data_IF_554107396993
#
_entry.id   IF_554107396993
#
_cell.length_a   1.000
_cell.length_b   1.000
_cell.length_c   1.000
_cell.angle_alpha   90.00
_cell.angle_beta   90.00
_cell.angle_gamma   90.00
#
_symmetry.space_group_name_H-M   'P 1'
#
loop_
_entity.id
_entity.type
_entity.pdbx_description
1 polymer ?
#
# COMPACT_ATOMS: atom_id res chain seq x y z
N UNK A 1 -35.29 -11.71 -40.70
CA UNK A 1 -34.12 -13.02 -41.06
C UNK A 1 -33.13 -11.96 -41.43
N UNK A 2 -32.49 -11.54 -40.05
CA UNK A 2 -30.89 -10.52 -40.11
C UNK A 2 -30.49 -10.97 -38.60
N UNK A 3 -30.77 -12.40 -37.67
CA UNK A 3 -29.95 -12.47 -36.36
C UNK A 3 -29.34 -13.55 -36.07
N UNK A 4 -29.18 -13.68 -37.26
CA UNK A 4 -28.32 -15.49 -36.90
C UNK A 4 -26.51 -15.23 -36.94
N UNK A 5 -26.35 -14.02 -37.06
CA UNK A 5 -24.61 -13.62 -37.08
C UNK A 5 -23.63 -13.49 -35.90
N UNK A 6 -24.51 -13.57 -34.81
CA UNK A 6 -23.74 -13.98 -33.33
C UNK A 6 -23.86 -14.95 -32.67
N UNK A 7 -23.76 -16.09 -33.15
CA UNK A 7 -23.59 -17.22 -32.22
C UNK A 7 -21.57 -17.20 -31.64
N UNK A 8 -21.94 -17.12 -30.68
CA UNK A 8 -20.50 -17.08 -29.77
C UNK A 8 -19.90 -18.57 -29.69
N UNK A 9 -20.81 -19.53 -29.46
CA UNK A 9 -20.87 -20.93 -29.23
C UNK A 9 -19.85 -22.00 -30.70
N UNK A 10 -20.05 -20.71 -31.91
CA UNK A 10 -19.74 -21.66 -33.15
C UNK A 10 -18.30 -20.76 -33.74
N UNK A 11 -17.71 -19.95 -32.82
CA UNK A 11 -16.57 -19.59 -33.08
C UNK A 11 -15.05 -20.44 -32.37
N UNK A 12 -15.76 -21.31 -31.22
CA UNK A 12 -14.62 -22.20 -31.11
C UNK A 12 -14.11 -23.40 -31.74
N UNK A 13 -14.82 -23.70 -32.63
CA UNK A 13 -14.19 -24.96 -33.26
C UNK A 13 -13.49 -24.70 -34.41
N UNK A 14 -13.17 -23.91 -35.00
CA UNK A 14 -11.74 -23.85 -35.72
C UNK A 14 -10.60 -22.62 -35.22
N UNK A 15 -9.87 -23.51 -34.94
CA UNK A 15 -8.28 -23.22 -34.33
C UNK A 15 -7.84 -24.38 -34.10
N UNK A 16 -7.80 -25.89 -34.59
CA UNK A 16 -6.54 -26.88 -34.58
C UNK A 16 -4.82 -25.71 -34.92
N UNK A 17 -4.65 -24.76 -34.13
CA UNK A 17 -2.71 -24.44 -34.73
C UNK A 17 -1.82 -24.83 -33.41
N UNK A 18 -1.43 -25.91 -34.08
CA UNK A 18 -0.26 -25.98 -33.45
C UNK A 18 0.46 -25.18 -32.15
N UNK A 19 0.63 -25.38 -31.34
CA UNK A 19 1.10 -24.62 -30.08
C UNK A 19 2.66 -24.38 -30.79
N UNK A 20 2.78 -22.80 -31.17
CA UNK A 20 3.97 -22.23 -31.30
C UNK A 20 5.14 -22.57 -29.95
N UNK A 21 6.35 -22.47 -30.27
CA UNK A 21 7.22 -22.36 -29.64
C UNK A 21 7.52 -22.00 -28.40
N UNK A 22 6.99 -20.57 -28.19
CA UNK A 22 6.81 -20.01 -27.10
C UNK A 22 5.60 -20.29 -25.95
N UNK A 23 4.62 -21.18 -26.61
CA UNK A 23 3.57 -21.92 -25.58
C UNK A 23 4.24 -23.18 -25.20
N UNK A 24 5.24 -23.41 -25.96
CA UNK A 24 6.04 -24.81 -24.90
C UNK A 24 6.79 -24.21 -24.08
N UNK A 25 7.03 -22.80 -24.10
CA UNK A 25 8.25 -22.75 -22.83
C UNK A 25 7.59 -22.11 -21.87
N UNK A 26 6.23 -21.39 -21.82
CA UNK A 26 5.31 -21.46 -20.70
C UNK A 26 4.52 -22.07 -20.04
N UNK A 27 4.66 -23.54 -20.61
CA UNK A 27 3.91 -24.43 -20.20
C UNK A 27 4.27 -25.28 -18.91
N UNK A 28 5.70 -24.79 -18.57
CA UNK A 28 6.28 -25.31 -17.24
C UNK A 28 5.92 -24.52 -16.01
N UNK A 29 6.01 -23.30 -16.44
CA UNK A 29 5.40 -22.16 -15.65
C UNK A 29 3.82 -21.79 -14.72
N UNK A 30 3.40 -22.41 -15.34
CA UNK A 30 1.71 -23.01 -14.79
C UNK A 30 1.42 -23.44 -13.45
N UNK A 31 2.36 -24.06 -13.00
CA UNK A 31 2.39 -25.15 -11.89
C UNK A 31 3.30 -24.63 -10.87
N UNK A 32 4.01 -23.98 -11.06
CA UNK A 32 4.38 -24.31 -9.83
C UNK A 32 3.31 -22.88 -8.54
N UNK A 33 3.18 -23.97 -8.25
CA UNK A 33 1.97 -23.43 -7.28
C UNK A 33 2.82 -22.94 -5.89
N UNK A 34 2.86 -21.39 -6.05
CA UNK A 34 3.98 -21.08 -5.26
C UNK A 34 2.63 -21.31 -3.72
N UNK A 35 2.87 -21.92 -2.00
CA UNK A 35 2.00 -21.92 -1.77
C UNK A 35 1.15 -20.56 -0.93
N UNK A 36 0.70 -19.81 -1.01
CA UNK A 36 -0.12 -18.61 -0.80
C UNK A 36 -0.16 -18.89 1.28
N UNK A 37 0.33 -18.45 1.48
CA UNK A 37 0.44 -18.53 2.76
C UNK A 37 -0.66 -17.37 3.02
N UNK A 38 -2.04 -17.62 3.28
CA UNK A 38 -2.95 -17.42 3.56
C UNK A 38 -2.94 -17.08 5.67
N UNK A 39 -2.31 -16.18 5.72
CA UNK A 39 -2.10 -15.33 6.88
C UNK A 39 -3.36 -14.64 7.28
N UNK A 40 -4.03 -13.63 6.40
CA UNK A 40 -5.20 -13.68 6.58
C UNK A 40 -5.94 -14.08 7.13
N UNK A 41 -6.07 -15.54 6.91
CA UNK A 41 -7.29 -16.87 7.17
C UNK A 41 -7.16 -16.73 8.81
N UNK A 42 -5.40 -16.82 8.56
CA UNK A 42 -5.01 -17.36 10.25
C UNK A 42 -5.42 -16.17 11.52
N UNK A 43 -5.47 -15.56 11.03
CA UNK A 43 -6.10 -14.17 12.15
C UNK A 43 -7.34 -14.24 12.67
N UNK A 44 -8.02 -15.06 13.21
CA UNK A 44 -9.43 -15.56 13.70
C UNK A 44 -9.79 -14.67 14.33
N UNK A 45 -10.59 -13.75 13.69
CA UNK A 45 -11.14 -12.33 14.55
C UNK A 45 -12.88 -13.03 15.07
N UNK A 46 -12.99 -13.42 14.83
CA UNK A 46 -14.59 -14.17 15.15
C UNK A 46 -14.09 -14.42 16.73
N UNK A 47 -13.13 -14.40 17.43
CA UNK A 47 -13.01 -14.68 18.63
C UNK A 47 -12.59 -14.19 20.12
N UNK A 48 -12.02 -12.75 19.00
CA UNK A 48 -11.45 -11.64 20.00
C UNK A 48 -12.79 -10.37 20.32
N UNK A 49 -12.91 -10.36 21.38
CA UNK A 49 -13.88 -9.24 22.24
C UNK A 49 -13.30 -8.02 21.72
N UNK A 50 -13.18 -7.39 20.15
CA UNK A 50 -12.68 -5.95 19.73
C UNK A 50 -14.28 -5.03 19.69
N UNK A 51 -13.33 -4.05 19.57
CA UNK A 51 -14.80 -2.89 19.58
C UNK A 51 -14.83 -2.82 18.16
N UNK A 52 -16.21 -2.41 17.78
CA UNK A 52 -16.94 -2.66 16.10
C UNK A 52 -15.30 -1.85 15.48
N UNK A 53 -14.59 -0.65 15.57
CA UNK A 53 -13.82 -0.14 14.72
C UNK A 53 -12.81 -1.35 14.60
N UNK A 54 -12.00 -1.65 15.79
CA UNK A 54 -11.00 -2.89 15.86
C UNK A 54 -11.41 -3.92 14.30
N UNK A 55 -12.44 -4.29 14.73
CA UNK A 55 -13.33 -5.53 13.74
C UNK A 55 -12.97 -4.98 12.39
N UNK A 56 -13.76 -3.69 11.80
CA UNK A 56 -13.19 -3.46 10.68
C UNK A 56 -11.76 -2.82 10.14
N UNK A 57 -11.11 -2.36 10.98
CA UNK A 57 -9.27 -2.23 10.66
C UNK A 57 -8.83 -3.83 10.69
N UNK A 58 -9.25 -5.01 11.22
CA UNK A 58 -8.32 -6.18 11.69
C UNK A 58 -8.72 -6.56 9.50
N UNK A 59 -10.26 -6.15 9.56
CA UNK A 59 -10.84 -6.48 8.08
C UNK A 59 -10.11 -6.00 6.72
N UNK A 60 -10.13 -4.83 6.71
CA UNK A 60 -8.63 -4.30 5.98
C UNK A 60 -7.86 -4.78 5.77
N UNK A 61 -7.10 -5.03 7.08
CA UNK A 61 -5.98 -5.50 7.07
C UNK A 61 -5.46 -6.70 6.86
N UNK A 62 -6.42 -7.29 6.20
CA UNK A 62 -6.86 -8.85 6.48
C UNK A 62 -6.26 -8.96 4.88
N UNK A 63 -7.75 -7.97 4.35
CA UNK A 63 -7.55 -7.39 2.69
C UNK A 63 -6.45 -6.61 1.96
N UNK A 64 -5.71 -6.34 2.90
CA UNK A 64 -4.42 -5.43 2.25
C UNK A 64 -3.78 -6.52 2.02
N UNK A 65 -3.23 -7.54 2.78
CA UNK A 65 -2.33 -8.67 3.09
C UNK A 65 -2.55 -9.96 2.75
N UNK A 66 -4.12 -9.87 1.99
CA UNK A 66 -4.94 -10.87 0.82
C UNK A 66 -3.88 -10.84 -0.19
N UNK A 67 -3.54 -11.96 -1.01
CA UNK A 67 -3.02 -12.33 -2.24
C UNK A 67 -1.46 -12.03 -2.10
N UNK A 68 -0.60 -11.43 -0.86
CA UNK A 68 0.61 -11.52 -0.45
C UNK A 68 1.42 -13.15 -0.88
N UNK A 69 1.92 -13.20 -1.69
CA UNK A 69 3.10 -14.19 -1.91
C UNK A 69 4.02 -14.56 -0.66
N UNK A 70 4.20 -15.83 -0.15
CA UNK A 70 4.96 -16.00 1.66
C UNK A 70 6.25 -15.26 1.29
N UNK A 71 7.38 -14.95 0.38
CA UNK A 71 8.38 -14.49 -0.38
C UNK A 71 8.11 -12.79 0.12
N UNK A 72 7.37 -12.10 -0.31
CA UNK A 72 6.67 -10.89 0.62
C UNK A 72 6.88 -10.79 1.56
N UNK A 73 6.45 -11.43 2.86
CA UNK A 73 6.82 -11.35 4.14
C UNK A 73 7.94 -11.32 4.21
N UNK A 74 8.79 -12.87 3.77
CA UNK A 74 9.99 -12.97 4.40
C UNK A 74 10.95 -11.60 4.11
N UNK A 75 10.71 -10.99 2.52
CA UNK A 75 11.55 -9.46 2.16
C UNK A 75 11.00 -8.64 3.19
N UNK A 76 10.04 -8.40 4.18
CA UNK A 76 9.55 -7.46 4.66
C UNK A 76 9.71 -7.88 6.36
N UNK A 77 10.19 -8.96 6.58
CA UNK A 77 10.86 -9.21 7.67
C UNK A 77 12.30 -9.25 7.60
N UNK A 78 13.03 -9.61 6.53
CA UNK A 78 14.56 -9.11 6.42
C UNK A 78 15.11 -7.75 6.07
N UNK A 79 13.92 -6.94 5.96
CA UNK A 79 14.22 -5.45 6.01
C UNK A 79 14.04 -4.42 7.05
N UNK A 80 12.91 -5.71 8.08
CA UNK A 80 12.76 -5.09 9.55
C UNK A 80 14.25 -5.26 10.27
N UNK A 81 14.58 -6.86 9.64
CA UNK A 81 15.85 -6.93 10.81
C UNK A 81 17.27 -6.40 10.23
N UNK A 82 17.40 -6.00 8.52
CA UNK A 82 18.23 -4.89 8.19
C UNK A 82 18.54 -3.87 8.70
N UNK A 83 16.91 -3.03 8.90
CA UNK A 83 16.62 -1.88 9.50
C UNK A 83 17.31 -1.53 10.97
N UNK A 84 16.69 -2.64 11.86
CA UNK A 84 17.52 -2.69 13.30
C UNK A 84 18.65 -3.25 13.18
N UNK A 85 19.22 -3.57 12.51
CA UNK A 85 20.83 -4.14 12.75
C UNK A 85 22.13 -3.23 12.30
N UNK A 86 21.59 -2.81 11.35
CA UNK A 86 22.28 -1.75 10.21
C UNK A 86 22.48 -0.03 11.00
N UNK A 87 23.79 0.31 11.03
CA UNK A 87 23.89 2.20 11.08
C UNK A 87 23.46 2.62 10.62
N UNK A 88 22.33 3.85 10.94
CA UNK A 88 21.69 4.85 10.29
C UNK A 88 22.99 5.93 9.97
N UNK A 89 23.72 5.96 10.15
CA UNK A 89 25.12 6.92 9.87
C UNK A 89 25.46 6.36 8.35
N UNK A 90 25.70 5.39 8.27
CA UNK A 90 26.22 4.72 6.87
C UNK A 90 25.80 5.40 5.80
N UNK A 91 26.75 5.84 5.08
CA UNK A 91 26.80 6.63 3.35
C UNK A 91 25.81 5.58 2.84
N UNK A 92 26.27 3.95 3.06
CA UNK A 92 25.81 3.03 2.02
C UNK A 92 24.69 2.60 2.34
N UNK A 93 23.88 3.13 3.76
CA UNK A 93 22.84 2.63 4.07
C UNK A 93 21.30 2.98 3.43
N UNK A 94 21.33 2.20 2.57
CA UNK A 94 20.06 2.01 1.13
C UNK A 94 18.83 1.29 1.86
N UNK A 95 18.84 0.71 3.05
CA UNK A 95 17.54 0.31 3.77
C UNK A 95 16.42 0.73 3.86
N UNK A 96 16.67 1.51 4.35
CA UNK A 96 15.81 2.52 4.70
C UNK A 96 14.54 3.44 3.19
N UNK A 97 15.42 3.52 2.17
CA UNK A 97 14.79 4.06 0.85
C UNK A 97 14.59 2.48 0.15
N UNK A 98 14.77 1.52 0.40
CA UNK A 98 14.56 -0.05 -0.12
C UNK A 98 13.45 -0.40 0.96
N UNK A 99 13.34 -0.17 2.31
CA UNK A 99 12.01 -0.62 3.51
C UNK A 99 10.55 0.00 3.04
N UNK A 100 10.79 1.83 2.11
CA UNK A 100 9.86 2.42 1.69
C UNK A 100 9.41 2.11 0.71
N UNK A 101 9.94 1.64 -0.24
CA UNK A 101 9.29 1.16 -1.88
C UNK A 101 8.76 0.32 -2.15
N UNK A 102 9.06 -1.18 -0.84
CA UNK A 102 8.94 -2.32 -0.82
C UNK A 102 7.30 -2.39 -0.63
N UNK A 103 6.88 -1.28 0.19
CA UNK A 103 5.21 -1.50 1.20
C UNK A 103 4.70 -0.79 -0.59
N UNK A 104 4.75 0.06 -1.91
CA UNK A 104 4.18 0.30 -2.63
C UNK A 104 2.86 -0.41 -3.19
N UNK A 105 2.94 -2.14 -3.36
CA UNK A 105 2.28 -2.88 -3.56
C UNK A 105 1.20 -3.06 -2.24
N UNK A 106 0.85 -2.68 -1.46
CA UNK A 106 0.13 -2.57 -0.48
C UNK A 106 -0.65 -1.19 -0.15
N UNK A 107 0.15 -0.39 -0.47
CA UNK A 107 -0.63 1.11 -0.18
C UNK A 107 -1.18 1.37 -1.56
N UNK A 108 -0.80 0.63 -3.05
CA UNK A 108 -1.36 1.22 -4.19
C UNK A 108 -2.68 0.77 -4.52
N UNK A 109 -3.03 -0.48 -3.57
CA UNK A 109 -4.73 -0.82 -3.16
C UNK A 109 -5.92 0.04 -2.67
N UNK A 110 -5.09 1.04 -2.12
CA UNK A 110 -6.14 1.89 -0.37
C UNK A 110 -6.84 3.30 -1.90
N UNK A 111 -8.13 3.43 -1.20
CA UNK A 111 -9.01 4.04 -1.88
C UNK A 111 -9.25 3.67 -3.25
N UNK A 112 -9.01 2.79 -3.93
CA UNK A 112 -8.96 2.24 -5.28
C UNK A 112 -9.95 1.06 -5.30
N UNK A 113 -10.17 0.34 -4.40
CA UNK A 113 -10.87 -0.87 -4.18
C UNK A 113 -12.09 -0.64 -4.68
N UNK A 114 -12.83 -0.24 -3.88
CA UNK A 114 -14.73 0.17 -4.11
C UNK A 114 -14.45 0.66 -5.68
N UNK A 115 -14.05 1.65 -6.60
CA UNK A 115 -13.95 2.39 -7.58
C UNK A 115 -13.78 0.41 -8.95
N UNK A 116 -12.85 -0.33 -8.40
CA UNK A 116 -11.99 -1.53 -9.15
C UNK A 116 -13.39 -2.44 -8.83
N UNK A 117 -13.75 -3.11 -7.73
CA UNK A 117 -14.79 -4.31 -7.58
C UNK A 117 -16.16 -3.89 -7.63
N UNK A 118 -16.86 -2.53 -8.23
CA UNK A 118 -17.58 -1.74 -8.24
C UNK A 118 -18.67 -2.43 -6.65
N UNK A 119 -17.98 -1.81 -5.93
CA UNK A 119 -18.65 -2.50 -4.21
C UNK A 119 -19.10 -1.51 -3.60
N UNK A 120 -19.05 0.42 -4.57
CA UNK A 120 -19.69 0.95 -3.56
C UNK A 120 -21.32 1.48 -3.53
N UNK A 121 -22.16 0.61 -3.88
CA UNK A 121 -23.46 0.79 -3.19
C UNK A 121 -23.58 -0.50 -2.29
N UNK A 122 -23.19 -1.41 -2.50
CA UNK A 122 -23.26 -2.23 -0.89
C UNK A 122 -22.14 -1.42 0.29
N UNK A 123 -20.82 -0.90 -0.20
CA UNK A 123 -20.36 -0.12 1.14
C UNK A 123 -20.96 0.62 1.54
N UNK A 124 -21.69 1.92 0.79
CA UNK A 124 -22.38 2.72 1.20
C UNK A 124 -23.53 2.88 1.73
N UNK A 125 -24.31 1.83 1.93
CA UNK A 125 -25.38 1.06 2.19
C UNK A 125 -25.42 0.98 4.03
N UNK A 126 -23.58 0.98 4.22
CA UNK A 126 -23.60 0.42 5.72
C UNK A 126 -23.72 1.73 6.85
N UNK A 127 -23.73 1.59 8.05
CA UNK A 127 -24.25 2.72 8.92
C UNK A 127 -22.94 3.39 8.76
N UNK A 128 -22.45 4.43 8.81
CA UNK A 128 -21.39 5.51 8.82
C UNK A 128 -20.17 4.79 7.80
N UNK A 129 -20.10 5.04 6.81
CA UNK A 129 -19.47 4.29 5.43
C UNK A 129 -17.78 5.40 5.57
N UNK A 130 -18.66 6.53 6.40
CA UNK A 130 -16.80 7.79 5.97
C UNK A 130 -16.42 7.64 7.89
N UNK A 131 -17.00 7.54 8.55
CA UNK A 131 -16.15 7.71 9.73
C UNK A 131 -15.83 6.12 10.63
N UNK A 132 -16.43 5.35 9.83
CA UNK A 132 -15.38 3.65 10.32
C UNK A 132 -14.51 3.20 9.17
N UNK A 133 -15.20 2.74 8.15
CA UNK A 133 -14.46 2.09 7.48
C UNK A 133 -13.33 2.97 6.50
N UNK A 134 -13.32 3.70 6.34
CA UNK A 134 -12.19 5.00 5.67
C UNK A 134 -11.56 5.15 6.48
N UNK A 135 -11.50 5.60 7.94
CA UNK A 135 -10.96 5.88 9.00
C UNK A 135 -9.93 4.45 8.86
N UNK A 136 -10.85 3.16 9.54
CA UNK A 136 -10.06 1.77 9.33
C UNK A 136 -9.32 1.34 8.07
N UNK A 137 -9.27 1.70 7.00
CA UNK A 137 -8.77 1.51 6.29
C UNK A 137 -7.54 2.25 5.93
N UNK A 138 -7.42 3.41 6.32
CA UNK A 138 -6.30 4.05 6.77
C UNK A 138 -5.53 3.74 7.59
N UNK A 139 -6.21 3.68 9.06
CA UNK A 139 -5.10 2.96 9.95
C UNK A 139 -4.64 1.55 10.03
N UNK A 140 -5.34 0.69 8.74
CA UNK A 140 -4.68 -0.20 8.10
C UNK A 140 -3.36 -0.19 7.46
N UNK A 141 -3.36 0.71 6.69
CA UNK A 141 -2.36 1.79 6.26
C UNK A 141 -1.09 1.92 7.27
N UNK A 142 -1.64 2.82 7.92
CA UNK A 142 -0.52 3.20 8.93
C UNK A 142 0.62 2.07 9.90
N UNK A 143 -0.82 1.13 10.16
CA UNK A 143 -0.44 0.04 10.98
C UNK A 143 0.60 -0.76 10.05
N UNK A 144 0.11 -1.37 9.26
CA UNK A 144 1.67 -1.82 7.57
C UNK A 144 2.73 -1.00 8.35
N UNK A 145 2.46 0.27 7.54
CA UNK A 145 3.69 1.33 7.55
C UNK A 145 5.10 1.13 9.12
N UNK A 146 3.93 1.28 9.84
CA UNK A 146 4.37 0.85 11.69
C UNK A 146 5.30 -0.39 11.86
N UNK A 147 4.38 -1.44 11.71
CA UNK A 147 5.07 -2.67 11.43
C UNK A 147 6.01 -2.98 10.72
N UNK A 148 5.74 -2.79 9.63
CA UNK A 148 7.52 -2.88 8.49
C UNK A 148 8.55 -1.68 8.92
N UNK A 149 8.00 -0.99 9.25
CA UNK A 149 9.19 0.04 9.58
C UNK A 149 10.13 0.37 10.80
N UNK A 150 9.35 -0.87 11.68
CA UNK A 150 9.79 -0.91 13.40
C UNK A 150 11.14 -1.08 13.25
N UNK A 151 11.50 -1.89 12.47
CA UNK A 151 13.51 -1.77 12.57
C UNK A 151 13.93 -0.84 12.59
N UNK A 152 13.94 0.16 11.79
CA UNK A 152 14.66 1.19 11.47
C UNK A 152 14.21 2.52 13.24
N UNK A 153 12.53 2.26 13.47
CA UNK A 153 12.39 3.36 14.17
C UNK A 153 13.12 2.66 15.51
N UNK A 154 13.42 1.71 16.01
CA UNK A 154 14.05 1.09 17.15
C UNK A 154 15.21 1.38 16.99
N UNK A 155 16.55 1.67 15.82
CA UNK A 155 17.38 1.79 16.05
C UNK A 155 17.33 3.51 15.68
N UNK A 156 16.31 4.21 15.58
CA UNK A 156 16.53 5.70 15.51
C UNK A 156 16.20 5.98 17.24
N UNK A 157 15.40 5.16 17.86
CA UNK A 157 15.19 5.42 19.30
C UNK A 157 16.07 5.41 20.01
N UNK A 158 16.89 3.63 20.04
CA UNK A 158 18.11 3.28 21.00
C UNK A 158 18.96 4.48 20.66
N UNK A 159 19.24 4.99 19.48
CA UNK A 159 20.36 5.41 18.82
C UNK A 159 20.06 7.04 19.59
N UNK A 160 18.73 7.84 20.04
CA UNK A 160 18.59 8.93 20.78
C UNK A 160 18.49 10.10 19.18
N UNK A 161 18.17 9.40 18.09
CA UNK A 161 17.52 10.51 17.10
C UNK A 161 16.67 10.64 17.03
N UNK A 162 15.97 11.51 17.65
CA UNK A 162 14.54 11.61 17.82
C UNK A 162 14.27 12.89 16.71
N UNK A 163 15.00 13.64 15.82
CA UNK A 163 14.40 14.31 15.03
C UNK A 163 14.59 13.18 13.41
N UNK A 164 14.97 12.33 14.06
CA UNK A 164 14.88 11.61 12.22
C UNK A 164 13.62 10.47 13.09
N UNK A 165 13.44 9.94 13.97
CA UNK A 165 12.27 9.61 14.15
C UNK A 165 10.92 10.18 14.45
N UNK A 166 10.93 11.59 14.31
CA UNK A 166 9.69 12.54 13.99
C UNK A 166 9.66 12.32 12.47
N UNK A 167 10.52 12.73 11.69
CA UNK A 167 10.26 12.56 10.59
C UNK A 167 9.66 11.24 10.14
N UNK A 168 10.59 10.32 10.21
CA UNK A 168 9.88 9.03 10.39
C UNK A 168 8.10 8.90 10.64
N UNK A 169 8.16 9.36 11.84
CA UNK A 169 6.85 9.18 12.14
C UNK A 169 5.72 9.85 11.10
N UNK A 170 6.12 11.01 11.06
CA UNK A 170 5.32 12.26 9.92
C UNK A 170 5.51 11.40 8.35
N UNK A 171 6.27 10.59 8.01
CA UNK A 171 6.63 9.85 6.72
C UNK A 171 5.09 8.77 6.50
N UNK A 172 5.25 8.06 8.03
CA UNK A 172 4.48 6.98 8.26
C UNK A 172 2.85 7.63 7.88
N UNK A 173 2.62 8.54 8.50
CA UNK A 173 1.17 8.82 8.14
C UNK A 173 1.20 9.17 6.79
N UNK A 174 2.39 10.20 6.32
CA UNK A 174 1.85 11.04 4.88
C UNK A 174 1.36 10.16 3.93
N UNK A 175 2.52 9.11 3.74
CA UNK A 175 2.34 8.06 2.23
C UNK A 175 0.62 7.12 2.55
N UNK A 176 0.43 6.68 3.43
CA UNK A 176 -1.05 6.12 3.18
C UNK A 176 -1.70 7.23 3.42
N UNK A 177 -1.90 7.80 3.55
CA UNK A 177 -2.61 9.11 3.03
C UNK A 177 -2.47 9.72 1.69
N UNK A 178 -1.39 9.60 1.21
CA UNK A 178 -1.42 10.00 -0.01
C UNK A 178 -1.96 8.94 -1.14
N UNK A 179 -1.46 8.17 -0.98
CA UNK A 179 -2.04 6.27 -1.73
C UNK A 179 -3.95 6.79 -1.17
N UNK A 180 -4.11 7.04 -0.32
CA UNK A 180 -5.23 7.06 -0.19
C UNK A 180 -6.54 8.03 -1.09
N UNK A 181 -5.47 9.12 -0.65
CA UNK A 181 -6.26 10.29 -1.22
C UNK A 181 -6.32 10.31 -2.71
N UNK A 182 -4.95 9.98 -3.43
CA UNK A 182 -5.01 9.92 -4.97
C UNK A 182 -5.95 8.47 -5.23
N UNK A 183 -6.03 7.53 -4.30
CA UNK A 183 -6.46 6.74 -4.94
C UNK A 183 -8.52 6.79 -4.89
N UNK A 184 -8.92 7.78 -4.01
CA UNK A 184 -9.97 8.02 -3.54
C UNK A 184 -10.17 9.21 -5.22
N UNK A 185 -9.56 9.93 -5.62
CA UNK A 185 -9.81 11.07 -6.51
C UNK A 185 -9.52 10.71 -8.17
N UNK A 186 -8.72 9.81 -8.22
CA UNK A 186 -8.21 9.78 -9.53
C UNK A 186 -8.98 7.84 -9.96
N UNK A 187 -9.53 7.23 -9.14
CA UNK A 187 -10.16 5.86 -8.97
C UNK A 187 -9.05 4.95 -9.64
N UNK A 188 -7.77 5.34 -9.52
CA UNK A 188 -6.68 4.26 -10.43
C UNK A 188 -5.61 4.24 -9.34
N UNK A 189 -4.71 2.81 -9.23
CA UNK A 189 -3.96 2.75 -8.02
C UNK A 189 -2.62 3.85 -9.04
N UNK A 190 -2.69 3.26 -10.39
CA UNK A 190 -1.94 4.02 -10.85
C UNK A 190 -0.89 5.32 -10.78
N UNK A 191 -2.13 6.34 -10.60
CA UNK A 191 -1.58 8.12 -10.86
C UNK A 191 -0.48 7.36 -8.90
N UNK A 192 -0.93 6.60 -7.92
CA UNK A 192 -0.36 6.67 -6.52
C UNK A 192 1.11 6.13 -6.79
N UNK A 193 1.18 4.97 -7.90
CA UNK A 193 2.62 4.08 -7.95
C UNK A 193 3.55 5.29 -8.86
N UNK A 194 2.65 5.79 -9.90
CA UNK A 194 3.81 6.84 -10.49
C UNK A 194 4.60 8.05 -9.78
N UNK A 195 3.61 8.66 -9.13
CA UNK A 195 3.83 9.89 -8.51
C UNK A 195 4.93 9.23 -6.95
N UNK A 196 4.19 8.51 -6.44
CA UNK A 196 5.28 8.16 -5.46
C UNK A 196 6.65 7.48 -6.11
N UNK A 197 6.91 6.72 -7.12
CA UNK A 197 8.01 5.95 -7.57
C UNK A 197 9.01 8.03 -8.27
N UNK A 198 8.05 8.66 -8.51
CA UNK A 198 9.00 9.81 -8.94
C UNK A 198 9.52 10.27 -7.46
N UNK A 199 8.40 10.84 -6.51
CA UNK A 199 8.93 11.30 -5.21
C UNK A 199 10.03 10.78 -4.39
N UNK A 200 9.94 9.23 -4.50
CA UNK A 200 10.98 8.33 -4.09
C UNK A 200 12.26 7.98 -4.96
N UNK A 201 12.49 8.04 -5.91
CA UNK A 201 13.59 8.70 -6.59
C UNK A 201 14.40 9.43 -6.47
N UNK A 202 13.45 11.18 -6.63
CA UNK A 202 13.84 12.19 -6.60
C UNK A 202 14.48 12.85 -5.29
N UNK A 203 13.93 12.56 -4.22
CA UNK A 203 14.15 13.26 -2.65
C UNK A 203 14.74 12.10 -2.20
N UNK A 204 14.63 10.68 -2.10
CA UNK A 204 15.40 9.99 -1.01
C UNK A 204 16.82 9.74 -1.52
N UNK A 205 16.69 8.99 -3.11
CA UNK A 205 17.65 8.63 -3.71
C UNK A 205 18.83 9.44 -4.49
N UNK A 206 17.83 10.61 -4.95
CA UNK A 206 18.93 11.78 -5.78
C UNK A 206 19.17 12.64 -5.12
N UNK A 207 18.73 12.71 -3.74
CA UNK A 207 18.80 13.48 -2.80
C UNK A 207 18.28 15.40 -2.62
N UNK A 208 17.25 15.24 -3.66
CA UNK A 208 16.73 16.35 -3.44
C UNK A 208 15.79 16.62 -2.34
N UNK A 209 16.37 17.46 -1.06
CA UNK A 209 15.91 17.54 0.18
C UNK A 209 14.59 18.12 0.28
N UNK A 210 14.19 19.01 -0.47
CA UNK A 210 12.57 19.31 -1.05
C UNK A 210 11.33 18.01 -1.01
N UNK A 211 12.07 16.97 -1.63
CA UNK A 211 11.34 15.79 -1.68
C UNK A 211 11.76 14.59 -1.25
N UNK A 212 12.31 15.01 0.10
CA UNK A 212 13.07 13.93 1.11
C UNK A 212 11.78 14.11 2.16
N UNK A 213 10.77 12.63 2.05
CA UNK A 213 10.07 12.86 3.22
C UNK A 213 10.68 12.07 4.24
N UNK A 214 11.05 11.08 3.70
CA UNK A 214 12.15 9.67 4.89
C UNK A 214 13.08 10.88 5.68
N UNK A 215 13.69 12.01 5.98
CA UNK A 215 15.16 12.55 5.84
C UNK A 215 15.97 11.80 6.13
N UNK A 216 16.51 11.01 4.74
CA UNK A 216 17.62 9.95 4.52
C UNK A 216 18.59 11.17 3.38
N UNK A 217 19.02 12.17 3.32
CA UNK A 217 19.58 12.88 3.08
C UNK A 217 19.89 14.46 4.35
N UNK A 218 21.28 14.62 4.52
CA UNK A 218 21.45 15.97 5.03
C UNK A 218 20.44 17.05 4.50
N UNK A 219 20.04 17.98 4.93
CA UNK A 219 19.18 19.27 4.33
C UNK A 219 17.39 18.68 3.89
N UNK A 220 17.38 17.44 4.14
CA UNK A 220 16.10 17.25 4.14
C UNK A 220 14.83 18.11 4.95
N UNK A 221 14.03 18.33 3.85
CA UNK A 221 12.76 19.03 4.75
C UNK A 221 12.14 18.45 5.55
N UNK A 222 12.19 17.27 5.81
CA UNK A 222 11.52 16.15 6.90
C UNK A 222 12.39 16.37 8.27
N UNK A 223 13.60 16.71 7.53
CA UNK A 223 14.17 16.91 9.32
C UNK A 223 14.22 18.50 9.63
N UNK A 224 14.44 19.57 8.88
CA UNK A 224 14.50 20.73 9.03
C UNK A 224 13.00 21.57 9.43
N UNK A 225 12.04 20.87 8.98
CA UNK A 225 10.85 20.71 9.59
C UNK A 225 9.70 19.83 9.49
N UNK A 226 9.79 18.86 10.63
CA UNK A 226 9.48 16.92 11.30
C UNK A 226 8.09 17.67 10.84
N UNK A 227 7.14 19.18 11.35
CA UNK A 227 6.06 18.81 11.66
C UNK A 227 5.21 19.51 9.40
N UNK A 228 6.01 19.60 8.93
CA UNK A 228 5.71 19.53 7.09
C UNK A 228 4.42 18.77 7.39
N UNK A 229 5.13 17.02 6.94
CA UNK A 229 4.55 16.20 6.06
C UNK A 229 3.17 15.50 7.03
N UNK A 230 3.27 15.74 8.57
CA UNK A 230 2.18 15.80 9.56
C UNK A 230 1.16 16.71 8.83
N UNK A 231 1.08 17.63 8.34
CA UNK A 231 0.44 18.77 8.17
C UNK A 231 -0.31 18.61 6.70
N UNK A 232 0.94 18.07 6.16
CA UNK A 232 1.10 17.51 4.42
C UNK A 232 -0.40 16.43 4.37
N UNK A 233 0.00 15.55 5.15
CA UNK A 233 -0.93 14.13 5.66
C UNK A 233 -1.99 14.59 6.18
N UNK A 234 -2.59 15.64 6.72
CA UNK A 234 -3.63 16.14 7.27
C UNK A 234 -4.57 16.52 5.98
N UNK A 235 -4.38 17.60 5.60
CA UNK A 235 -4.69 18.39 4.25
C UNK A 235 -5.26 17.52 3.51
N UNK A 236 -4.54 16.50 3.05
CA UNK A 236 -4.72 15.02 2.19
C UNK A 236 -6.04 14.29 2.81
N UNK A 237 -5.72 14.16 3.90
CA UNK A 237 -6.75 13.08 4.64
C UNK A 237 -7.89 14.17 4.37
N UNK A 238 -7.69 15.14 4.39
CA UNK A 238 -9.43 16.24 4.83
C UNK A 238 -9.76 16.02 3.16
N UNK A 239 -9.24 16.23 2.48
CA UNK A 239 -9.52 16.34 0.69
C UNK A 239 -9.93 14.54 0.07
N UNK A 240 -9.11 13.71 0.96
CA UNK A 240 -9.79 12.31 0.17
C UNK A 240 -10.98 12.03 1.36
N UNK A 241 -11.52 12.47 2.79
CA UNK A 241 -12.62 12.33 2.82
C UNK A 241 -13.89 13.26 2.28
N UNK A 242 -13.12 14.37 1.74
CA UNK A 242 -14.08 15.44 1.02
C UNK A 242 -14.58 14.65 -0.45
N UNK A 243 -13.47 13.68 -0.86
CA UNK A 243 -13.88 13.26 -2.59
C UNK A 243 -14.79 11.90 -2.15
N UNK A 244 -14.73 11.28 -1.10
CA UNK A 244 -15.62 10.13 -0.53
C UNK A 244 -16.54 10.40 -0.45
N UNK A 245 -16.89 11.87 0.24
CA UNK A 245 -17.97 12.39 0.71
C UNK A 245 -19.22 12.97 -0.66
N UNK A 246 -18.41 13.40 -1.56
CA UNK A 246 -18.74 13.69 -3.01
C UNK A 246 -19.17 12.39 -3.78
N UNK A 247 -18.96 11.41 -3.94
CA UNK A 247 -18.90 9.81 -3.75
C UNK A 247 -20.07 9.07 -3.82
N UNK A 248 -20.62 9.19 -2.44
CA UNK A 248 -21.77 8.93 -1.36
C UNK A 248 -22.93 10.04 -2.22
N UNK A 249 -22.65 11.13 -2.51
CA UNK A 249 -24.13 12.07 -2.85
C UNK A 249 -24.05 11.78 -4.15
N UNK A 250 -23.63 11.48 -5.01
CA UNK A 250 -23.81 10.76 -5.94
C UNK A 250 -24.33 9.37 -6.50
#
# INVERSE_FOLDING_TARGET
VILDRFDPARASRRAGSKPGLLARIRAPLRHIHLPSLNVAQRLGVTTLPLPPFGRAMIAELRLALKGLTWWWYMVAVGLVVAGATTPLDDPSNRWLPLAWVWRILIWSKFGVRESRHHTGPVIFSTPRPLGRQFIATWAAGVLVTALTGSGVALTMLSSGLWLRLLAWVGTMFFIPTLALALGVWSGSSKLFEALYMVIWYIGPISGLGALDFMGATPGSLALERPWLYPLVAAALFALALGGRARRIRH
#
